data_IF_185046089565
#
_entry.id   IF_185046089565
#
_cell.length_a   1.000
_cell.length_b   1.000
_cell.length_c   1.000
_cell.angle_alpha   90.00
_cell.angle_beta   90.00
_cell.angle_gamma   90.00
#
_symmetry.space_group_name_H-M   'P 1'
#
loop_
_entity.id
_entity.type
_entity.pdbx_description
1 polymer ?
#
# COMPACT_ATOMS: atom_id res chain seq x y z
N UNK A 1 1.95 50.33 -66.81
CA UNK A 1 3.13 50.87 -66.37
C UNK A 1 3.40 49.77 -65.21
N UNK A 2 4.42 49.07 -65.20
CA UNK A 2 4.78 47.97 -64.27
C UNK A 2 4.16 47.75 -62.83
N UNK A 3 3.87 46.41 -62.00
CA UNK A 3 3.78 46.09 -60.98
C UNK A 3 5.08 45.57 -60.36
N UNK A 4 4.80 45.92 -59.09
CA UNK A 4 6.20 45.72 -57.81
C UNK A 4 6.48 44.22 -57.77
N UNK A 5 8.06 43.97 -57.68
CA UNK A 5 8.31 43.21 -56.36
C UNK A 5 9.43 43.34 -55.53
N UNK A 6 8.42 43.42 -54.74
CA UNK A 6 8.72 43.58 -52.92
C UNK A 6 9.11 41.87 -52.53
N UNK A 7 10.62 41.28 -52.52
CA UNK A 7 11.05 40.38 -51.92
C UNK A 7 10.90 40.09 -50.70
N UNK A 8 9.95 39.20 -50.64
CA UNK A 8 9.76 38.31 -48.85
C UNK A 8 10.39 37.27 -48.37
N UNK A 9 11.17 37.99 -47.53
CA UNK A 9 12.51 36.55 -46.84
C UNK A 9 11.38 36.16 -46.01
N UNK A 10 11.29 35.06 -45.78
CA UNK A 10 10.61 33.93 -45.56
C UNK A 10 11.51 33.64 -44.26
N UNK A 11 11.14 33.64 -42.95
CA UNK A 11 11.96 32.99 -41.87
C UNK A 11 11.57 32.13 -41.54
N UNK A 12 12.35 30.75 -41.32
CA UNK A 12 11.70 29.71 -40.35
C UNK A 12 11.44 29.88 -39.57
N UNK A 13 10.06 30.21 -38.75
CA UNK A 13 10.12 30.02 -37.10
C UNK A 13 10.15 28.71 -36.78
N UNK A 14 11.19 28.44 -36.02
CA UNK A 14 11.45 27.04 -35.14
C UNK A 14 10.76 26.68 -34.19
N UNK A 15 9.73 26.20 -34.04
CA UNK A 15 8.93 25.66 -33.43
C UNK A 15 9.59 24.76 -32.40
N UNK A 16 10.22 25.37 -31.05
CA UNK A 16 10.62 24.38 -30.44
C UNK A 16 9.55 23.96 -29.40
N UNK A 17 8.93 22.76 -29.83
CA UNK A 17 8.30 21.78 -28.89
C UNK A 17 8.77 21.75 -27.50
N UNK A 18 8.27 22.37 -26.29
CA UNK A 18 8.44 22.49 -25.08
C UNK A 18 7.58 21.65 -24.54
N UNK A 19 8.50 20.09 -24.72
CA UNK A 19 7.81 18.79 -23.95
C UNK A 19 7.50 18.82 -22.56
N UNK A 20 5.98 18.77 -21.58
CA UNK A 20 5.99 19.14 -20.36
C UNK A 20 6.96 18.20 -19.92
N UNK A 21 8.03 18.23 -19.04
CA UNK A 21 9.10 17.23 -18.32
C UNK A 21 8.09 16.71 -17.20
N UNK A 22 7.87 15.80 -17.81
CA UNK A 22 6.76 14.97 -16.73
C UNK A 22 7.85 14.01 -15.62
N UNK A 23 7.97 15.19 -14.77
CA UNK A 23 9.04 14.47 -13.13
C UNK A 23 7.92 13.38 -12.80
N UNK A 24 8.66 12.20 -13.19
CA UNK A 24 8.28 11.34 -12.25
C UNK A 24 8.13 10.96 -10.70
N UNK A 25 6.87 10.78 -9.99
CA UNK A 25 6.84 10.62 -8.86
C UNK A 25 7.72 10.11 -8.09
N UNK A 26 8.29 10.50 -7.10
CA UNK A 26 9.39 9.17 -6.39
C UNK A 26 8.66 8.88 -5.35
N UNK A 27 9.27 7.51 -4.85
CA UNK A 27 8.35 6.20 -3.75
C UNK A 27 8.04 7.69 -2.59
N UNK A 28 9.17 8.45 -2.04
CA UNK A 28 8.92 9.00 -1.18
C UNK A 28 7.68 9.93 -0.93
N UNK A 29 7.74 10.95 -2.36
CA UNK A 29 6.74 12.09 -2.21
C UNK A 29 5.25 11.06 -2.48
N UNK A 30 5.23 9.66 -2.98
CA UNK A 30 3.94 8.82 -3.01
C UNK A 30 3.60 8.15 -1.93
N UNK A 31 4.58 7.80 -0.89
CA UNK A 31 4.53 7.62 0.10
C UNK A 31 3.93 8.42 1.30
N UNK A 32 4.21 9.30 1.24
CA UNK A 32 3.77 10.94 1.93
C UNK A 32 2.37 11.07 1.44
N UNK A 33 2.40 11.47 0.53
CA UNK A 33 0.83 11.41 -0.07
C UNK A 33 -0.05 10.62 0.80
N UNK A 34 -0.23 9.04 0.79
CA UNK A 34 -0.27 8.36 0.98
C UNK A 34 -0.59 8.47 2.27
N UNK A 35 0.13 9.24 3.03
CA UNK A 35 0.35 9.19 4.55
C UNK A 35 -0.56 9.96 4.90
N UNK A 36 -0.82 11.44 4.36
CA UNK A 36 -1.63 12.25 4.52
C UNK A 36 -3.01 12.11 4.47
N UNK A 37 -3.28 10.65 2.99
CA UNK A 37 -4.81 10.45 3.24
C UNK A 37 -4.97 9.09 3.98
N UNK A 38 -4.49 8.70 4.70
CA UNK A 38 -4.13 7.48 5.54
C UNK A 38 -4.51 8.37 6.51
N UNK A 39 -3.78 9.27 7.09
CA UNK A 39 -4.23 10.62 8.51
C UNK A 39 -5.50 10.99 8.51
N UNK A 40 -6.29 11.53 7.34
CA UNK A 40 -7.19 11.64 7.05
C UNK A 40 -8.61 9.97 6.93
N UNK A 41 -8.39 9.16 6.84
CA UNK A 41 -8.89 7.83 7.59
C UNK A 41 -9.54 7.73 5.77
N UNK A 42 -8.98 8.08 4.63
CA UNK A 42 -9.09 7.57 3.52
C UNK A 42 -8.13 6.46 2.69
N UNK A 43 -8.14 5.81 3.10
CA UNK A 43 -7.90 4.05 2.64
C UNK A 43 -7.60 3.81 1.77
N UNK A 44 -8.95 3.91 0.59
CA UNK A 44 -8.82 4.17 -0.90
C UNK A 44 -7.89 4.86 -1.61
N UNK A 45 -7.88 6.22 -1.15
CA UNK A 45 -7.12 7.12 -1.50
C UNK A 45 -5.21 6.94 -1.25
N UNK A 46 -5.08 6.66 0.14
CA UNK A 46 -3.72 5.90 0.61
C UNK A 46 -3.82 4.84 -0.45
N UNK A 47 -4.17 3.91 -0.58
CA UNK A 47 -3.82 2.89 -1.88
C UNK A 47 -3.51 3.44 -2.98
N UNK A 48 -4.13 4.76 -3.44
CA UNK A 48 -3.93 5.16 -5.04
C UNK A 48 -2.54 5.72 -4.85
N UNK A 49 -2.00 5.85 -3.93
CA UNK A 49 -0.60 6.57 -3.87
C UNK A 49 0.59 5.61 -4.10
N UNK A 50 -0.03 4.43 -2.48
CA UNK A 50 1.06 3.54 -2.08
C UNK A 50 1.53 2.63 -2.97
N UNK A 51 0.60 2.05 -3.94
CA UNK A 51 0.59 1.00 -4.85
C UNK A 51 1.51 1.37 -5.59
N UNK A 52 1.11 2.24 -6.54
CA UNK A 52 2.47 3.19 -7.04
C UNK A 52 4.12 3.27 -6.79
N UNK A 53 4.27 3.61 -5.22
CA UNK A 53 5.29 3.62 -4.82
C UNK A 53 5.82 2.06 -4.53
N UNK A 54 5.05 1.34 -4.14
CA UNK A 54 5.35 -0.23 -3.89
C UNK A 54 6.06 -0.80 -5.15
N UNK A 55 5.69 -0.22 -6.54
CA UNK A 55 6.33 -0.43 -7.71
C UNK A 55 7.83 0.06 -7.78
N UNK A 56 7.75 1.26 -7.24
CA UNK A 56 9.01 1.93 -7.49
C UNK A 56 9.97 1.42 -6.55
N UNK A 57 9.33 0.15 -5.19
CA UNK A 57 10.38 0.14 -4.19
C UNK A 57 9.50 -0.84 -3.00
N UNK A 58 9.71 -2.14 -4.19
CA UNK A 58 8.54 -3.18 -3.60
C UNK A 58 9.33 -3.58 -1.51
N UNK A 59 10.48 -3.46 -2.12
CA UNK A 59 11.44 -4.12 -0.59
C UNK A 59 11.22 -3.04 0.28
N UNK A 60 10.65 -2.02 0.52
CA UNK A 60 9.91 -1.04 1.93
C UNK A 60 8.69 -1.97 2.76
N UNK A 61 10.04 -2.28 3.97
CA UNK A 61 9.04 -3.37 4.92
C UNK A 61 7.75 -2.65 5.09
N UNK A 62 7.90 -0.70 5.55
CA UNK A 62 7.12 -0.18 6.37
C UNK A 62 6.18 0.20 5.02
N UNK A 63 6.60 0.40 4.04
CA UNK A 63 5.44 0.60 3.06
C UNK A 63 4.60 -0.81 2.57
N UNK A 64 4.85 -1.63 2.72
CA UNK A 64 4.06 -3.25 2.31
C UNK A 64 3.13 -2.92 4.01
N UNK A 65 3.70 -2.21 5.07
CA UNK A 65 2.50 -2.36 6.33
C UNK A 65 1.88 -1.38 6.12
N UNK A 66 1.92 -0.49 5.67
CA UNK A 66 1.04 0.63 5.66
C UNK A 66 -0.29 0.29 4.29
N UNK A 67 0.45 -0.71 3.66
CA UNK A 67 -0.40 -1.09 2.40
C UNK A 67 -1.30 -2.14 2.72
N UNK A 68 -1.03 -3.35 3.84
CA UNK A 68 -1.82 -4.27 4.32
C UNK A 68 -2.45 -3.79 5.50
N UNK A 69 -2.44 -2.52 5.94
CA UNK A 69 -3.39 -1.68 6.95
C UNK A 69 -4.32 -0.75 6.50
N UNK A 70 -4.10 -0.61 5.15
CA UNK A 70 -5.38 0.15 4.57
C UNK A 70 -6.15 -0.60 3.66
N UNK A 71 -5.73 -2.75 3.42
CA UNK A 71 -6.57 -3.19 3.18
C UNK A 71 -7.41 -3.59 4.62
N UNK A 72 -7.02 -3.49 5.72
CA UNK A 72 -7.27 -3.71 6.76
C UNK A 72 -8.80 -2.73 7.11
N UNK A 73 -8.55 -1.59 6.75
CA UNK A 73 -9.29 -0.72 6.12
C UNK A 73 -10.73 -0.75 5.54
N UNK A 74 -10.15 -0.74 4.27
CA UNK A 74 -11.27 -1.21 3.57
C UNK A 74 -11.66 -2.67 3.66
N UNK A 75 -11.58 -3.16 4.10
CA UNK A 75 -12.19 -4.39 4.60
C UNK A 75 -13.61 -4.00 5.83
N UNK A 76 -13.22 -3.20 6.33
CA UNK A 76 -14.12 -2.35 7.47
C UNK A 76 -15.48 -2.04 6.71
N UNK A 77 -14.73 -1.33 5.61
CA UNK A 77 -15.56 0.01 5.12
C UNK A 77 -16.83 -1.09 4.38
N UNK A 78 -16.40 -2.08 3.45
CA UNK A 78 -16.95 -3.11 2.51
C UNK A 78 -18.15 -3.99 3.11
N UNK A 79 -19.44 -4.02 2.22
CA UNK A 79 -20.24 -5.28 2.21
C UNK A 79 -19.97 -6.20 1.72
N UNK A 80 -20.62 -7.38 2.54
CA UNK A 80 -20.52 -8.84 1.81
C UNK A 80 -19.27 -9.41 2.11
N UNK A 81 -19.48 -10.59 2.46
CA UNK A 81 -18.36 -11.49 3.30
C UNK A 81 -17.15 -11.92 2.29
N UNK A 82 -16.98 -12.14 0.87
CA UNK A 82 -16.67 -12.56 -0.29
C UNK A 82 -15.64 -11.09 -0.58
N UNK A 83 -16.62 -10.15 -0.70
CA UNK A 83 -15.57 -8.44 -0.95
C UNK A 83 -14.90 -8.72 0.13
N UNK A 84 -14.92 -8.37 1.74
CA UNK A 84 -14.04 -8.43 3.11
C UNK A 84 -13.25 -9.53 2.92
N UNK A 85 -13.44 -10.60 2.49
CA UNK A 85 -12.31 -11.43 2.45
C UNK A 85 -11.60 -11.38 1.26
N UNK A 86 -11.83 -10.80 0.35
CA UNK A 86 -10.80 -10.31 -0.98
C UNK A 86 -10.08 -9.34 -0.01
N UNK A 87 -10.11 -8.04 0.53
CA UNK A 87 -9.73 -6.93 1.09
C UNK A 87 -8.27 -7.98 2.40
N UNK A 88 -9.42 -8.86 3.16
CA UNK A 88 -8.30 -9.17 4.06
C UNK A 88 -7.26 -9.99 3.06
N UNK A 89 -7.66 -10.67 1.99
CA UNK A 89 -6.05 -12.25 1.80
C UNK A 89 -4.86 -10.64 1.10
N UNK A 90 -5.65 -9.67 0.54
CA UNK A 90 -4.47 -8.66 -0.31
C UNK A 90 -3.63 -7.66 0.86
N UNK A 91 -4.97 -7.54 2.33
CA UNK A 91 -3.46 -7.08 3.83
C UNK A 91 -3.17 -8.31 4.31
N UNK A 92 -3.21 -9.75 4.40
CA UNK A 92 -2.10 -10.68 4.50
C UNK A 92 -1.26 -10.73 3.30
N UNK A 93 -1.12 -10.90 2.18
CA UNK A 93 -0.39 -10.83 0.92
C UNK A 93 0.63 -9.89 1.13
N UNK A 94 0.22 -8.66 1.57
CA UNK A 94 1.74 -7.60 1.52
C UNK A 94 1.95 -7.61 3.52
N UNK A 95 1.33 -8.25 4.40
CA UNK A 95 1.93 -8.72 5.63
C UNK A 95 2.51 -9.58 5.91
N UNK A 96 2.42 -10.84 5.29
CA UNK A 96 3.06 -11.81 5.05
C UNK A 96 4.96 -11.19 4.07
N UNK A 97 4.86 -10.77 3.18
CA UNK A 97 5.47 -9.79 2.14
C UNK A 97 6.59 -9.07 3.80
N UNK A 98 6.01 -8.02 4.15
CA UNK A 98 6.48 -7.73 4.90
C UNK A 98 7.36 -8.33 6.19
N UNK A 99 6.68 -9.83 7.08
CA UNK A 99 7.01 -10.32 7.82
C UNK A 99 8.48 -10.97 7.47
N UNK A 100 8.25 -10.97 6.24
CA UNK A 100 9.69 -11.99 5.11
C UNK A 100 10.57 -11.51 5.30
N UNK A 101 10.60 -10.38 5.12
CA UNK A 101 11.52 -9.13 4.52
C UNK A 101 12.19 -9.14 6.05
N UNK A 102 11.22 -8.66 6.90
CA UNK A 102 11.62 -7.86 8.46
C UNK A 102 11.51 -9.00 9.81
N UNK A 103 12.34 -10.12 9.39
CA UNK A 103 12.00 -11.58 10.30
C UNK A 103 12.45 -11.27 12.03
N UNK A 104 13.00 -10.27 11.78
CA UNK A 104 13.49 -8.98 13.29
C UNK A 104 12.60 -7.96 13.43
N UNK A 105 12.00 -7.69 13.02
CA UNK A 105 10.53 -6.47 13.60
C UNK A 105 9.79 -7.24 13.93
N UNK A 106 9.34 -6.38 15.47
CA UNK A 106 8.22 -7.07 15.87
C UNK A 106 7.28 -6.08 14.93
N UNK A 107 6.61 -5.34 14.50
CA UNK A 107 5.39 -5.08 13.59
C UNK A 107 5.13 -5.62 12.10
N UNK A 108 6.25 -6.08 11.71
CA UNK A 108 6.16 -6.85 10.43
C UNK A 108 5.34 -8.67 10.96
N UNK A 109 5.90 -9.00 12.06
CA UNK A 109 5.56 -10.38 12.48
C UNK A 109 4.14 -10.07 13.16
N UNK A 110 4.03 -9.29 13.78
CA UNK A 110 1.84 -9.02 13.94
C UNK A 110 1.52 -8.87 13.09
N UNK A 111 1.77 -8.30 11.84
CA UNK A 111 0.62 -7.66 10.96
C UNK A 111 -0.10 -8.61 10.01
N UNK A 112 0.43 -9.91 10.02
CA UNK A 112 -0.51 -11.33 9.66
C UNK A 112 -1.52 -11.44 10.41
N UNK A 113 -0.94 -11.77 12.05
CA UNK A 113 -1.79 -11.71 12.85
C UNK A 113 -3.41 -11.21 12.88
N UNK A 114 -3.16 -9.79 12.78
CA UNK A 114 -3.88 -8.73 12.52
C UNK A 114 -5.29 -9.05 11.69
N UNK A 115 -4.18 -9.26 10.02
CA UNK A 115 -4.69 -9.91 9.06
C UNK A 115 -5.75 -11.08 8.79
N UNK A 116 -5.10 -11.84 9.60
CA UNK A 116 -5.99 -13.48 9.84
C UNK A 116 -7.26 -13.12 11.10
N UNK A 117 -7.04 -12.11 11.51
CA UNK A 117 -8.18 -11.96 12.90
C UNK A 117 -9.65 -11.36 12.22
N UNK A 118 -8.81 -10.26 11.65
CA UNK A 118 -9.84 -9.65 10.33
C UNK A 118 -10.61 -10.61 9.68
N UNK A 119 -9.96 -11.91 9.22
CA UNK A 119 -10.92 -12.27 8.28
C UNK A 119 -11.50 -13.65 8.76
N UNK A 120 -11.29 -14.32 10.23
CA UNK A 120 -11.94 -15.25 10.65
C UNK A 120 -13.89 -14.73 10.90
N UNK A 121 -14.12 -13.66 11.45
CA UNK A 121 -15.80 -13.84 11.01
C UNK A 121 -16.18 -14.08 9.78
N UNK A 122 -15.68 -13.98 8.54
CA UNK A 122 -16.09 -14.04 7.49
C UNK A 122 -15.84 -15.33 6.69
N UNK A 123 -14.70 -15.94 7.09
CA UNK A 123 -14.19 -17.57 6.55
C UNK A 123 -14.84 -18.61 6.78
N UNK A 124 -14.72 -19.44 6.20
CA UNK A 124 -15.75 -20.70 6.81
C UNK A 124 -15.11 -21.70 7.99
N UNK A 125 -15.94 -22.28 8.27
CA UNK A 125 -15.47 -22.73 9.81
C UNK A 125 -14.26 -23.61 10.16
N UNK A 126 -13.94 -24.23 8.60
CA UNK A 126 -12.56 -25.25 8.63
C UNK A 126 -11.09 -23.99 8.67
N UNK A 127 -11.83 -22.82 7.94
CA UNK A 127 -10.52 -21.81 7.56
C UNK A 127 -10.49 -20.87 9.09
N UNK A 128 -11.62 -20.96 9.48
CA UNK A 128 -11.70 -20.21 11.33
C UNK A 128 -10.47 -21.11 11.95
N UNK A 129 -10.76 -22.58 12.21
CA UNK A 129 -10.31 -23.16 13.26
C UNK A 129 -8.64 -23.40 12.58
N UNK A 130 -8.25 -23.13 11.32
CA UNK A 130 -6.94 -23.36 10.79
C UNK A 130 -5.83 -21.86 10.54
N UNK A 131 -6.83 -20.88 11.13
CA UNK A 131 -6.19 -18.88 11.53
C UNK A 131 -6.14 -19.22 12.96
N UNK A 132 -6.57 -20.05 13.78
CA UNK A 132 -5.92 -19.67 15.22
C UNK A 132 -4.25 -19.83 15.18
N UNK A 133 -4.13 -21.16 14.90
CA UNK A 133 -2.29 -21.32 15.35
C UNK A 133 -0.98 -20.13 14.62
N UNK A 134 -2.21 -20.00 13.63
CA UNK A 134 -1.33 -18.52 12.89
C UNK A 134 -1.39 -17.36 13.64
N UNK A 135 -2.50 -16.93 13.93
CA UNK A 135 -2.73 -15.41 14.85
C UNK A 135 -1.61 -15.44 16.06
N UNK A 136 -2.20 -16.74 16.40
CA UNK A 136 -1.11 -16.92 18.10
C UNK A 136 0.80 -16.93 17.60
N UNK A 137 0.64 -18.04 16.40
CA UNK A 137 2.16 -18.09 16.03
C UNK A 137 2.67 -16.40 16.32
N UNK A 138 1.73 -15.95 14.93
CA UNK A 138 2.53 -14.48 14.72
C UNK A 138 2.30 -13.19 16.00
N UNK A 139 1.93 -13.58 17.17
CA UNK A 139 1.56 -12.78 17.70
C UNK A 139 2.66 -12.89 19.14
N UNK A 140 2.69 -14.32 19.43
CA UNK A 140 4.11 -14.50 19.77
C UNK A 140 5.58 -14.41 19.63
N UNK A 141 5.49 -14.19 18.48
CA UNK A 141 6.97 -14.00 17.93
C UNK A 141 6.91 -12.43 17.83
N UNK A 142 5.74 -12.01 18.02
CA UNK A 142 6.10 -10.24 17.84
C UNK A 142 6.27 -10.15 19.47
N UNK A 143 5.91 -10.59 20.16
CA UNK A 143 6.20 -10.69 21.72
C UNK A 143 7.71 -10.64 22.04
N UNK A 144 8.11 -11.74 21.07
CA UNK A 144 9.16 -12.39 21.77
C UNK A 144 10.47 -11.19 21.28
N UNK A 145 10.36 -10.80 20.00
CA UNK A 145 10.67 -9.79 19.21
C UNK A 145 11.03 -7.99 20.37
N UNK A 146 9.32 -7.97 20.34
CA UNK A 146 9.46 -7.10 21.75
C UNK A 146 8.35 -7.12 22.41
N UNK A 147 8.59 -7.54 23.84
CA UNK A 147 7.81 -7.51 24.91
C UNK A 147 6.71 -6.30 25.31
N UNK A 148 7.44 -5.07 25.03
CA UNK A 148 6.45 -3.38 25.14
C UNK A 148 5.36 -3.57 23.92
N UNK A 149 5.32 -4.42 22.74
CA UNK A 149 4.53 -4.62 21.69
C UNK A 149 2.97 -4.39 22.37
N UNK A 150 2.32 -3.73 22.97
CA UNK A 150 0.78 -3.78 23.50
C UNK A 150 -0.24 -4.83 22.51
N UNK A 151 0.07 -4.26 21.24
CA UNK A 151 -0.67 -4.85 20.36
C UNK A 151 -0.33 -6.18 19.98
N UNK A 152 0.68 -6.71 20.06
CA UNK A 152 1.35 -7.77 20.20
C UNK A 152 0.09 -9.07 21.18
N UNK A 153 0.21 -8.45 22.40
CA UNK A 153 -0.72 -8.88 23.94
C UNK A 153 -2.02 -8.79 23.71
N UNK A 154 -2.74 -7.68 22.69
CA UNK A 154 -4.07 -7.50 23.03
C UNK A 154 -4.12 -8.57 21.24
N UNK A 155 -4.02 -9.07 21.16
CA UNK A 155 -3.73 -10.27 19.79
C UNK A 155 -4.22 -11.67 20.49
N UNK A 156 -3.18 -11.70 21.02
CA UNK A 156 -3.05 -13.17 21.85
C UNK A 156 -4.07 -13.51 22.96
#
# INVERSE_FOLDING_TARGET
MHAPSVLRFLAPALLLLGSPLVRAQTSTELIAKGDAADKSFQPALALQSYLPAEKLDPKDVDLQLRIARQYRHLMSDVSGNATKLKYGKLSLEHALKAAAMAPKNSEAQLSPAISYGKMVPFEGKGDQVAASPLIKACAEKAIKLDPRNDSAWHVL
#
